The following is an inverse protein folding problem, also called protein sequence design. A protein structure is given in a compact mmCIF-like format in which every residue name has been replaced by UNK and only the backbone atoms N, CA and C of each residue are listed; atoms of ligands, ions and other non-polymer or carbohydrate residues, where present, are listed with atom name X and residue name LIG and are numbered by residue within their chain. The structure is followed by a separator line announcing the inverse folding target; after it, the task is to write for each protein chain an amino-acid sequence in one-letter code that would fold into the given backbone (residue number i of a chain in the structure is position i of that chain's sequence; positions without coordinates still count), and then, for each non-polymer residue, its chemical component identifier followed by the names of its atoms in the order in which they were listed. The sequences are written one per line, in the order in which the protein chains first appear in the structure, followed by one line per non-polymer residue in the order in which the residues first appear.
data_IF_488013521146
#
_entry.id   IF_488013521146
#
_cell.length_a   1.000
_cell.length_b   1.000
_cell.length_c   1.000
_cell.angle_alpha   90.00
_cell.angle_beta   90.00
_cell.angle_gamma   90.00
#
_symmetry.space_group_name_H-M   'P 1'
#
loop_
_entity.id
_entity.type
_entity.pdbx_description
1 polymer ?
#
# COMPACT_ATOMS: atom_id res chain seq x y z
N UNK A 1 -3.47 -23.70 30.15
CA UNK A 1 -2.49 -24.35 30.12
C UNK A 1 -1.97 -23.55 31.55
N UNK A 2 -1.38 -22.61 31.16
CA UNK A 2 -0.77 -21.29 31.81
C UNK A 2 -1.28 -20.84 33.38
N UNK A 3 -2.33 -21.12 33.68
CA UNK A 3 -3.19 -21.42 34.91
C UNK A 3 -2.45 -22.83 35.71
N UNK A 4 -2.29 -23.88 35.46
CA UNK A 4 -2.31 -25.36 35.58
C UNK A 4 -0.44 -25.29 36.27
N UNK A 5 0.14 -24.41 35.04
CA UNK A 5 1.92 -24.29 35.25
C UNK A 5 2.04 -23.67 36.31
N UNK A 6 1.13 -22.64 36.80
CA UNK A 6 1.52 -22.02 37.88
C UNK A 6 1.33 -22.63 39.18
N UNK A 7 -0.32 -23.69 39.44
CA UNK A 7 -0.05 -24.12 40.01
C UNK A 7 0.55 -25.03 40.94
N UNK A 8 1.37 -25.94 39.46
CA UNK A 8 2.47 -26.99 39.47
C UNK A 8 3.69 -26.11 39.81
N UNK A 9 3.98 -25.10 40.10
CA UNK A 9 5.26 -23.96 40.31
C UNK A 9 6.05 -24.49 39.30
N UNK A 10 5.95 -24.84 37.84
CA UNK A 10 6.31 -24.95 36.51
C UNK A 10 7.33 -23.82 35.98
N UNK A 11 7.91 -22.87 36.55
CA UNK A 11 8.03 -21.46 36.44
C UNK A 11 8.75 -21.70 35.00
N UNK A 12 9.51 -22.42 34.43
CA UNK A 12 10.39 -22.20 33.31
C UNK A 12 9.25 -22.39 32.14
N UNK A 13 8.14 -23.60 32.31
CA UNK A 13 7.26 -23.77 30.67
C UNK A 13 6.54 -22.48 30.95
N UNK A 14 5.96 -21.41 32.56
CA UNK A 14 5.56 -20.78 32.85
C UNK A 14 5.57 -19.77 32.02
N UNK A 15 7.29 -19.20 32.43
CA UNK A 15 7.96 -18.16 31.51
C UNK A 15 7.69 -18.07 29.74
N UNK A 16 7.87 -19.30 29.26
CA UNK A 16 7.90 -19.42 28.14
C UNK A 16 6.50 -19.08 27.50
N UNK A 17 4.92 -19.80 28.37
CA UNK A 17 3.55 -19.89 28.04
C UNK A 17 3.44 -18.04 27.78
N UNK A 18 4.05 -17.16 28.78
CA UNK A 18 3.49 -16.30 29.19
C UNK A 18 4.45 -15.33 27.97
N UNK A 19 5.48 -15.38 27.95
CA UNK A 19 6.65 -14.77 26.74
C UNK A 19 5.82 -14.91 25.04
N UNK A 20 5.45 -16.16 24.60
CA UNK A 20 4.92 -16.59 23.67
C UNK A 20 3.32 -15.58 23.55
N UNK A 21 2.75 -16.01 24.26
CA UNK A 21 1.55 -14.95 24.96
C UNK A 21 1.11 -13.73 24.86
N UNK A 22 2.41 -13.14 24.72
CA UNK A 22 2.78 -11.44 24.80
C UNK A 22 3.43 -11.24 23.19
N UNK A 23 4.42 -11.99 23.18
CA UNK A 23 5.04 -11.90 21.55
C UNK A 23 4.92 -12.05 20.18
N UNK A 24 3.51 -13.13 20.43
CA UNK A 24 3.18 -13.50 19.34
C UNK A 24 1.78 -12.37 18.77
N UNK A 25 1.21 -11.67 19.79
CA UNK A 25 0.04 -10.57 19.10
C UNK A 25 1.63 -8.77 18.58
N UNK A 26 2.53 -9.30 19.18
CA UNK A 26 3.46 -8.14 19.15
C UNK A 26 4.46 -8.42 17.39
N UNK A 27 4.47 -9.71 17.51
CA UNK A 27 5.00 -9.95 15.66
C UNK A 27 4.05 -9.86 14.73
N UNK A 28 2.72 -9.73 15.16
CA UNK A 28 1.52 -9.36 13.93
C UNK A 28 1.93 -7.70 14.04
N UNK A 29 2.65 -7.00 15.09
CA UNK A 29 2.31 -5.84 14.70
C UNK A 29 3.91 -4.96 14.83
N UNK A 30 5.10 -5.88 14.94
CA UNK A 30 5.97 -5.21 14.73
C UNK A 30 6.47 -4.81 13.37
N UNK A 31 6.25 -4.81 12.33
CA UNK A 31 6.49 -4.61 11.25
C UNK A 31 5.44 -3.06 10.82
N UNK A 32 4.19 -2.84 11.44
CA UNK A 32 3.74 -2.20 11.51
C UNK A 32 4.44 -0.49 12.62
N UNK A 33 5.55 -1.11 13.66
CA UNK A 33 6.43 0.10 14.46
C UNK A 33 7.42 0.12 13.26
N UNK A 34 7.76 -0.88 12.87
CA UNK A 34 9.40 -0.76 11.94
C UNK A 34 9.18 0.34 10.54
N UNK A 35 8.04 0.34 10.32
CA UNK A 35 7.67 0.91 8.50
C UNK A 35 6.98 2.35 9.34
N UNK A 36 7.56 3.09 9.23
CA UNK A 36 6.77 4.45 9.50
C UNK A 36 5.55 5.02 8.54
N UNK A 37 5.62 4.05 7.27
CA UNK A 37 4.42 3.78 6.43
C UNK A 37 3.93 2.67 6.79
N UNK A 38 2.72 3.17 6.94
CA UNK A 38 1.48 1.99 7.27
C UNK A 38 0.98 1.44 5.68
N UNK A 39 1.53 0.69 4.93
CA UNK A 39 1.34 0.50 4.14
C UNK A 39 1.16 -0.89 4.48
N UNK A 40 -0.57 -1.53 4.68
CA UNK A 40 -0.57 -2.78 5.07
C UNK A 40 -0.65 -3.48 3.45
N UNK A 41 0.49 -4.44 3.81
CA UNK A 41 0.79 -5.37 2.60
C UNK A 41 0.20 -6.93 3.65
N UNK A 42 -0.04 -7.54 2.12
CA UNK A 42 -0.75 -9.15 2.78
C UNK A 42 0.01 -10.04 3.58
N UNK A 43 1.46 -9.85 3.89
CA UNK A 43 2.19 -10.43 4.62
C UNK A 43 1.55 -9.93 6.83
N UNK A 44 1.06 -9.09 6.25
CA UNK A 44 1.20 -8.88 7.81
C UNK A 44 -0.49 -9.43 8.68
N UNK A 45 -1.07 -9.25 7.53
CA UNK A 45 -2.00 -10.08 7.68
C UNK A 45 -2.56 -11.67 7.92
N UNK A 46 -0.99 -12.13 7.40
CA UNK A 46 -0.85 -13.66 7.31
C UNK A 46 -0.18 -13.77 9.13
N UNK A 47 0.06 -12.55 9.59
CA UNK A 47 0.81 -13.36 11.29
C UNK A 47 -1.11 -13.67 12.17
N UNK A 48 -1.65 -12.52 11.65
CA UNK A 48 -3.17 -12.73 12.06
C UNK A 48 -4.06 -13.82 11.92
N UNK A 49 -3.82 -14.54 10.83
CA UNK A 49 -3.97 -15.98 10.40
C UNK A 49 -3.10 -17.16 11.02
N UNK A 50 -2.06 -16.95 11.01
CA UNK A 50 -1.79 -17.74 12.15
C UNK A 50 -1.69 -17.76 13.48
N UNK A 51 -2.00 -16.70 14.15
CA UNK A 51 -2.56 -16.55 15.59
C UNK A 51 -3.14 -17.03 15.64
N UNK A 52 -4.94 -17.57 15.21
CA UNK A 52 -5.42 -17.80 15.15
C UNK A 52 -5.61 -19.45 15.76
N UNK A 53 -4.64 -20.33 14.54
CA UNK A 53 -4.81 -21.71 14.95
C UNK A 53 -3.25 -22.27 16.11
N UNK A 54 -2.72 -20.95 16.35
CA UNK A 54 -1.79 -21.35 17.81
C UNK A 54 -2.72 -20.95 18.69
N UNK A 55 -3.17 -19.94 19.04
CA UNK A 55 -4.77 -20.09 19.98
C UNK A 55 -5.19 -21.13 20.23
N UNK A 56 -5.81 -21.77 18.70
CA UNK A 56 -6.99 -22.88 19.32
C UNK A 56 -5.66 -24.17 19.57
N UNK A 57 -5.08 -24.29 19.21
CA UNK A 57 -3.65 -25.79 19.36
C UNK A 57 -3.28 -25.54 20.61
N UNK A 58 -3.27 -24.10 21.51
CA UNK A 58 -2.77 -23.86 22.94
C UNK A 58 -4.16 -24.25 23.68
N UNK A 59 -5.43 -23.72 23.14
CA UNK A 59 -6.27 -24.55 23.42
C UNK A 59 -6.77 -26.22 24.17
N UNK A 60 -6.53 -26.83 22.79
CA UNK A 60 -6.91 -27.96 22.61
C UNK A 60 -6.01 -28.35 23.39
N UNK A 61 -4.51 -28.43 23.45
CA UNK A 61 -3.93 -29.22 24.37
C UNK A 61 -3.80 -28.82 25.48
N UNK A 62 -4.79 -28.06 26.23
CA UNK A 62 -4.82 -28.20 27.96
C UNK A 62 -5.68 -28.72 28.13
N UNK A 63 -6.44 -29.80 27.40
CA UNK A 63 -7.92 -30.73 27.94
C UNK A 63 -7.50 -32.05 28.45
N UNK A 64 -6.28 -32.68 29.28
CA UNK A 64 -5.93 -33.52 29.71
C UNK A 64 -5.86 -33.65 30.62
N UNK A 65 -7.36 -33.08 31.04
CA UNK A 65 -7.88 -32.94 32.83
C UNK A 65 -9.04 -34.12 32.98
N UNK A 66 -8.99 -34.61 33.66
CA UNK A 66 -10.47 -35.36 33.90
C UNK A 66 -10.96 -34.77 34.84
N UNK A 67 -12.66 -34.83 35.06
CA UNK A 67 -13.78 -34.27 36.06
C UNK A 67 -14.40 -33.57 35.88
N UNK A 68 -15.32 -33.73 34.88
CA UNK A 68 -16.65 -32.74 35.03
C UNK A 68 -17.92 -33.79 33.84
N UNK A 69 -19.20 -33.74 34.04
CA UNK A 69 -19.85 -34.49 33.68
C UNK A 69 -20.28 -34.93 32.14
N UNK A 70 -20.27 -36.05 31.77
CA UNK A 70 -20.01 -35.95 30.32
C UNK A 70 -20.84 -35.51 29.34
N UNK A 71 -22.18 -35.24 29.75
CA UNK A 71 -22.94 -35.01 28.81
C UNK A 71 -22.26 -33.43 28.63
N UNK A 72 -22.63 -32.34 29.55
CA UNK A 72 -21.90 -31.27 29.70
C UNK A 72 -20.83 -31.07 29.01
N UNK A 73 -19.57 -31.63 29.33
CA UNK A 73 -18.62 -31.54 28.46
C UNK A 73 -19.06 -31.97 26.98
N UNK A 74 -19.83 -32.95 26.48
CA UNK A 74 -20.09 -33.49 25.01
C UNK A 74 -20.59 -32.01 24.42
N UNK A 75 -21.63 -31.80 25.18
CA UNK A 75 -22.46 -30.20 24.66
C UNK A 75 -21.76 -29.27 24.73
N UNK A 76 -20.84 -28.58 25.27
CA UNK A 76 -19.75 -27.63 24.95
C UNK A 76 -18.44 -28.36 24.62
N UNK A 77 -18.04 -28.88 24.09
CA UNK A 77 -16.81 -29.46 22.90
C UNK A 77 -17.58 -29.12 21.53
N UNK A 78 -18.77 -28.86 21.68
CA UNK A 78 -19.43 -29.17 19.97
C UNK A 78 -19.77 -27.72 19.65
N UNK A 79 -20.10 -26.91 20.95
CA UNK A 79 -20.65 -25.39 20.78
C UNK A 79 -18.70 -24.70 20.65
N UNK A 80 -18.43 -25.20 21.09
CA UNK A 80 -16.61 -24.61 21.19
C UNK A 80 -16.07 -25.01 19.47
N UNK A 81 -16.33 -26.12 19.34
CA UNK A 81 -15.79 -26.47 17.48
C UNK A 81 -17.10 -25.82 16.66
N UNK A 82 -17.80 -25.34 17.03
CA UNK A 82 -18.68 -24.66 16.22
C UNK A 82 -18.52 -23.08 15.72
N UNK A 83 -18.39 -22.74 17.26
CA UNK A 83 -17.29 -20.96 17.77
C UNK A 83 -16.09 -21.04 16.97
N UNK A 84 -14.95 -22.51 16.82
CA UNK A 84 -13.65 -22.08 16.00
C UNK A 84 -14.11 -22.27 14.57
N UNK A 85 -14.74 -22.99 14.21
CA UNK A 85 -15.38 -22.62 12.71
C UNK A 85 -15.80 -21.62 12.33
N UNK A 86 -16.45 -21.21 13.05
CA UNK A 86 -17.45 -19.84 12.40
C UNK A 86 -16.23 -18.85 12.70
N UNK A 87 -15.22 -18.43 13.67
CA UNK A 87 -14.50 -17.66 13.72
C UNK A 87 -13.34 -17.86 12.71
N UNK A 88 -13.19 -18.97 12.22
CA UNK A 88 -12.28 -19.24 11.38
C UNK A 88 -12.74 -19.10 10.01
N UNK A 89 -14.23 -19.19 9.40
CA UNK A 89 -15.05 -19.28 8.43
C UNK A 89 -14.87 -17.20 8.33
N UNK A 90 -15.04 -16.83 9.69
CA UNK A 90 -15.15 -15.03 9.64
C UNK A 90 -13.90 -14.59 9.13
N UNK A 91 -12.85 -15.21 9.63
CA UNK A 91 -11.50 -14.71 9.26
C UNK A 91 -11.14 -14.73 7.90
N UNK A 92 -11.15 -16.11 7.26
CA UNK A 92 -11.09 -16.77 6.05
C UNK A 92 -11.97 -15.31 4.69
N UNK A 93 -13.16 -15.36 5.29
CA UNK A 93 -13.95 -14.45 4.57
C UNK A 93 -13.56 -13.31 4.38
N UNK A 94 -13.37 -12.34 5.77
CA UNK A 94 -13.08 -11.38 5.81
C UNK A 94 -11.38 -10.90 4.98
N UNK A 95 -10.68 -11.79 4.54
CA UNK A 95 -9.02 -11.74 4.32
C UNK A 95 -9.68 -11.70 2.70
N UNK A 96 -10.58 -12.39 2.56
CA UNK A 96 -10.62 -12.94 1.08
C UNK A 96 -11.26 -11.93 0.83
N UNK A 97 -12.46 -10.60 1.53
CA UNK A 97 -12.92 -9.48 0.85
C UNK A 97 -12.43 -8.64 1.16
N UNK A 98 -11.33 -8.21 2.05
CA UNK A 98 -10.35 -7.19 1.71
C UNK A 98 -9.32 -7.23 0.53
N UNK A 99 -8.96 -8.44 0.39
CA UNK A 99 -7.88 -8.62 -0.55
C UNK A 99 -8.42 -8.55 -2.03
N UNK A 100 -9.92 -8.57 -2.14
CA UNK A 100 -10.70 -8.15 -3.54
C UNK A 100 -10.85 -7.12 -3.46
N UNK A 101 -10.72 -6.26 -2.70
CA UNK A 101 -11.31 -5.05 -2.88
C UNK A 101 -9.42 -4.31 -2.48
N UNK A 102 -8.93 -4.39 -2.63
CA UNK A 102 -7.15 -4.24 -2.31
C UNK A 102 -7.35 -3.97 -3.92
N UNK A 103 -7.14 -5.76 -4.19
CA UNK A 103 -6.82 -5.89 -5.55
C UNK A 103 -7.99 -4.75 -7.07
N UNK A 104 -9.30 -4.59 -6.55
CA UNK A 104 -10.15 -4.08 -7.13
C UNK A 104 -9.23 -2.56 -7.53
N UNK A 105 -8.91 -2.23 -6.25
CA UNK A 105 -8.26 -0.73 -5.81
C UNK A 105 -6.93 -0.67 -6.89
N UNK A 106 -6.29 -1.58 -6.84
CA UNK A 106 -4.90 -1.16 -7.83
C UNK A 106 -5.60 -1.69 -8.64
N UNK A 107 -6.38 -1.88 -9.55
CA UNK A 107 -6.81 -2.32 -10.83
C UNK A 107 -7.16 -1.18 -11.13
N UNK A 108 -7.83 -0.37 -10.78
CA UNK A 108 -8.12 1.06 -11.00
C UNK A 108 -7.56 2.11 -11.16
N UNK A 109 -6.69 1.96 -9.99
CA UNK A 109 -5.91 3.02 -9.91
C UNK A 109 -5.12 2.67 -11.07
N UNK A 110 -4.12 1.47 -11.44
CA UNK A 110 -3.61 1.15 -12.90
C UNK A 110 -4.31 1.85 -13.57
N UNK A 111 -5.17 1.81 -14.07
CA UNK A 111 -6.11 2.00 -15.39
C UNK A 111 -6.36 4.03 -14.68
N UNK A 112 -6.38 3.79 -14.46
CA UNK A 112 -6.36 5.55 -14.01
C UNK A 112 -4.54 6.50 -13.98
N UNK A 113 -4.14 5.57 -13.85
CA UNK A 113 -2.66 5.97 -13.78
C UNK A 113 -1.99 5.64 -15.36
N UNK A 114 -2.62 4.87 -15.83
CA UNK A 114 -2.53 4.92 -17.26
C UNK A 114 -3.39 5.89 -18.40
N UNK A 115 -4.34 6.48 -17.95
CA UNK A 115 -5.11 7.04 -18.55
C UNK A 115 -4.90 8.83 -18.39
N UNK A 116 -3.92 9.11 -17.11
CA UNK A 116 -2.91 10.09 -17.39
C UNK A 116 -1.91 10.21 -18.48
N UNK A 117 -1.31 8.92 -18.33
CA UNK A 117 0.11 8.64 -19.11
C UNK A 117 -0.38 9.05 -20.47
N UNK A 118 -1.54 8.15 -21.07
CA UNK A 118 -1.89 8.32 -22.74
C UNK A 118 -2.14 9.40 -22.85
N UNK A 119 -3.06 10.40 -21.86
CA UNK A 119 -3.74 11.64 -22.30
C UNK A 119 -2.20 12.95 -22.23
N UNK A 120 -1.41 12.52 -21.52
CA UNK A 120 -0.19 13.22 -21.49
C UNK A 120 1.07 13.07 -23.03
N UNK A 121 1.00 11.58 -23.07
CA UNK A 121 1.62 11.63 -24.18
C UNK A 121 0.99 11.86 -25.65
N UNK A 122 -0.79 11.58 -25.77
CA UNK A 122 -0.95 12.29 -26.31
C UNK A 122 -1.21 14.38 -27.12
N UNK A 123 -1.46 14.63 -25.96
CA UNK A 123 -0.90 16.18 -25.55
C UNK A 123 0.86 16.10 -26.16
N UNK A 124 1.85 15.32 -25.53
CA UNK A 124 3.18 15.74 -26.00
C UNK A 124 3.29 15.63 -27.78
N UNK A 125 2.80 14.68 -27.99
CA UNK A 125 2.85 14.78 -29.47
C UNK A 125 1.78 15.91 -30.37
N UNK A 126 0.43 16.21 -30.02
CA UNK A 126 -0.57 17.54 -30.39
C UNK A 126 0.49 18.41 -30.14
N UNK A 127 1.63 19.02 -29.34
CA UNK A 127 2.19 20.13 -29.16
C UNK A 127 3.61 20.03 -29.89
N UNK A 128 3.64 18.73 -30.86
CA UNK A 128 5.05 18.55 -31.55
C UNK A 128 6.19 18.30 -31.42
N UNK A 129 6.03 17.91 -29.74
CA UNK A 129 7.31 17.47 -29.09
C UNK A 129 8.44 16.32 -29.92
N UNK A 130 7.86 15.50 -31.05
CA UNK A 130 8.60 14.59 -31.32
C UNK A 130 9.41 15.15 -32.96
N UNK A 131 8.53 16.76 -33.26
CA UNK A 131 9.47 17.32 -34.48
C UNK A 131 10.57 18.37 -33.86
N UNK A 132 10.26 18.07 -32.70
CA UNK A 132 11.86 19.12 -32.03
C UNK A 132 12.91 18.42 -32.78
N UNK A 133 13.73 19.33 -33.32
CA UNK A 133 15.11 18.79 -33.44
C UNK A 133 15.89 18.06 -32.85
N UNK A 134 16.26 18.64 -31.54
CA UNK A 134 16.79 18.10 -30.39
C UNK A 134 15.31 17.82 -29.29
N UNK A 135 15.45 16.43 -28.98
CA UNK A 135 14.41 16.35 -27.56
C UNK A 135 15.02 16.85 -26.60
N UNK A 136 14.11 17.44 -26.31
CA UNK A 136 14.16 18.40 -24.71
C UNK A 136 13.95 16.80 -23.42
N UNK A 137 14.75 17.17 -22.88
CA UNK A 137 14.49 16.32 -21.30
C UNK A 137 12.92 16.61 -20.66
N UNK A 138 12.58 15.41 -20.05
CA UNK A 138 10.65 15.94 -19.80
C UNK A 138 11.52 15.93 -18.44
N UNK A 139 10.10 16.50 -17.54
CA UNK A 139 10.41 16.85 -16.02
C UNK A 139 8.59 16.61 -15.99
N UNK A 140 8.53 15.28 -15.19
CA UNK A 140 6.80 15.05 -14.62
C UNK A 140 6.89 15.75 -13.04
N UNK A 141 5.93 16.65 -13.18
CA UNK A 141 6.05 17.28 -11.31
C UNK A 141 4.73 16.96 -11.14
N UNK A 142 4.45 16.12 -9.89
CA UNK A 142 3.42 15.47 -8.70
C UNK A 142 3.24 14.10 -9.04
N UNK A 143 2.91 13.49 -8.33
CA UNK A 143 1.85 12.50 -8.10
C UNK A 143 0.69 11.83 -9.07
N UNK A 144 0.29 10.68 -9.88
CA UNK A 144 -0.82 10.59 -10.47
C UNK A 144 -1.83 10.31 -9.49
N UNK A 145 -1.72 9.65 -8.09
CA UNK A 145 -3.11 9.99 -7.39
C UNK A 145 -3.73 11.37 -6.70
N UNK A 146 -3.00 12.00 -6.98
CA UNK A 146 -3.29 13.51 -6.58
C UNK A 146 -3.73 14.26 -8.22
N UNK A 147 -3.70 13.72 -9.13
CA UNK A 147 -4.08 14.64 -10.07
C UNK A 147 -6.13 14.75 -10.31
N UNK A 148 -6.09 15.29 -11.00
CA UNK A 148 -7.73 15.94 -11.23
C UNK A 148 -8.00 15.01 -11.77
N UNK A 149 -7.42 14.17 -12.80
CA UNK A 149 -7.95 12.72 -13.79
C UNK A 149 -7.80 11.84 -13.14
N UNK A 150 -6.93 11.69 -11.75
CA UNK A 150 -7.44 10.21 -11.16
C UNK A 150 -8.30 9.86 -10.60
N UNK A 151 -9.55 9.17 -11.72
CA UNK A 151 -10.86 8.54 -11.49
C UNK A 151 -10.74 7.26 -11.09
N UNK A 152 -10.99 6.84 -9.74
CA UNK A 152 -11.94 5.62 -9.13
C UNK A 152 -12.88 5.57 -8.67
N UNK A 153 -13.58 4.37 -8.20
CA UNK A 153 -14.59 4.51 -7.36
C UNK A 153 -15.05 4.97 -6.03
N UNK A 154 -15.55 5.81 -5.79
CA UNK A 154 -15.47 6.38 -4.09
C UNK A 154 -15.23 5.31 -3.07
N UNK A 155 -15.39 4.21 -3.32
CA UNK A 155 -15.24 3.55 -2.57
C UNK A 155 -13.57 2.73 -2.23
N UNK A 156 -12.99 3.10 -3.19
CA UNK A 156 -11.64 3.16 -3.34
C UNK A 156 -10.71 4.67 -2.75
N UNK A 157 -11.14 5.26 -2.80
CA UNK A 157 -10.37 6.68 -2.11
C UNK A 157 -9.37 6.60 -1.16
N UNK A 158 -9.93 5.71 -0.10
CA UNK A 158 -8.65 5.73 0.59
C UNK A 158 -7.46 4.92 0.43
N UNK A 159 -7.15 4.29 -0.64
CA UNK A 159 -6.64 3.54 -1.19
C UNK A 159 -5.94 3.76 -2.51
N UNK A 160 -5.78 4.94 -3.00
CA UNK A 160 -5.65 5.83 -4.38
C UNK A 160 -4.02 6.22 -4.00
N UNK A 161 -3.87 6.27 -2.57
CA UNK A 161 -2.09 6.53 -2.61
C UNK A 161 -1.36 5.40 -2.97
N UNK A 162 -2.10 3.92 -2.87
CA UNK A 162 -0.79 2.90 -2.75
C UNK A 162 -1.87 2.26 -4.06
N UNK A 163 -2.37 2.26 -4.52
CA UNK A 163 -3.23 1.74 -5.77
C UNK A 163 -2.77 2.41 -7.26
N UNK A 164 -2.18 3.49 -7.36
CA UNK A 164 -1.73 4.58 -8.20
C UNK A 164 -0.34 3.33 -8.99
N UNK A 165 0.30 3.31 -9.83
CA UNK A 165 0.99 2.35 -10.44
C UNK A 165 2.57 3.65 -10.09
N UNK A 166 3.41 2.98 -9.53
CA UNK A 166 5.02 3.39 -9.06
C UNK A 166 5.15 4.10 -7.60
N UNK A 167 6.19 3.88 -6.58
CA UNK A 167 5.87 4.69 -5.35
C UNK A 167 6.52 6.04 -5.85
N UNK A 168 5.29 7.30 -5.46
CA UNK A 168 5.85 8.59 -5.79
C UNK A 168 5.73 9.62 -4.34
N UNK A 169 7.41 9.24 -3.84
CA UNK A 169 7.88 10.09 -2.84
C UNK A 169 7.94 11.35 -3.50
N UNK A 170 7.13 12.64 -2.58
CA UNK A 170 7.11 13.78 -2.50
C UNK A 170 9.10 14.64 -2.20
N UNK A 171 8.87 14.09 -1.32
CA UNK A 171 10.59 14.42 -0.94
C UNK A 171 12.01 13.53 -1.81
N UNK A 172 11.42 13.02 -2.51
CA UNK A 172 12.47 12.20 -3.56
C UNK A 172 12.29 12.70 -4.83
N UNK A 173 13.23 12.97 -5.66
CA UNK A 173 13.32 13.38 -6.78
C UNK A 173 13.57 12.14 -7.63
N UNK A 174 14.86 11.05 -7.21
CA UNK A 174 15.30 10.04 -7.58
C UNK A 174 13.53 9.08 -7.96
N UNK A 175 12.68 8.99 -7.09
CA UNK A 175 11.86 8.12 -6.74
C UNK A 175 10.75 8.76 -7.83
N UNK A 176 10.32 9.86 -7.83
CA UNK A 176 9.52 10.46 -8.58
C UNK A 176 9.96 10.27 -10.09
N UNK A 177 11.21 10.83 -10.74
CA UNK A 177 11.52 10.13 -11.66
C UNK A 177 11.65 8.62 -11.90
N UNK A 178 11.60 7.73 -11.45
CA UNK A 178 12.00 6.74 -11.56
C UNK A 178 10.50 5.93 -11.88
N UNK A 179 9.56 6.26 -10.97
CA UNK A 179 8.21 5.76 -11.05
C UNK A 179 7.36 6.46 -12.23
N UNK A 180 7.48 7.64 -13.05
CA UNK A 180 7.20 8.20 -13.87
C UNK A 180 7.87 7.35 -15.18
N UNK A 181 9.12 7.08 -15.31
CA UNK A 181 9.55 6.26 -16.29
C UNK A 181 9.33 5.05 -16.14
N UNK A 182 8.84 4.45 -15.18
CA UNK A 182 8.11 2.65 -15.04
C UNK A 182 6.97 3.20 -15.97
N UNK A 183 6.25 4.19 -15.65
CA UNK A 183 4.60 4.13 -16.00
C UNK A 183 4.43 4.58 -17.70
N UNK A 184 5.58 5.56 -17.86
CA UNK A 184 5.99 5.77 -19.39
C UNK A 184 6.11 4.54 -20.08
N UNK A 185 6.79 3.57 -19.68
CA UNK A 185 7.76 2.71 -20.20
C UNK A 185 6.85 1.57 -20.61
N UNK A 186 5.84 1.18 -19.60
CA UNK A 186 5.47 0.22 -18.92
C UNK A 186 3.71 -0.10 -19.13
N UNK A 187 3.52 1.14 -19.26
CA UNK A 187 2.30 1.64 -19.29
C UNK A 187 1.35 2.23 -20.83
N UNK A 188 2.72 2.80 -21.69
CA UNK A 188 2.13 3.46 -23.32
C UNK A 188 2.86 3.07 -23.96
N UNK A 189 3.01 3.20 -25.02
CA UNK A 189 4.17 3.09 -26.23
C UNK A 189 5.38 4.01 -26.46
N UNK A 190 5.34 4.81 -25.84
CA UNK A 190 6.20 6.40 -25.33
C UNK A 190 7.42 5.98 -24.32
N UNK A 191 8.53 6.62 -25.10
CA UNK A 191 9.38 6.66 -24.30
C UNK A 191 9.88 7.77 -24.00
N UNK A 192 9.51 7.94 -22.97
CA UNK A 192 10.19 9.36 -22.37
C UNK A 192 11.42 9.58 -22.13
N UNK A 193 12.81 10.94 -22.25
CA UNK A 193 13.72 10.98 -21.46
C UNK A 193 14.00 11.69 -20.54
N UNK A 194 13.85 11.52 -19.61
CA UNK A 194 13.65 12.13 -17.79
C UNK A 194 14.92 13.38 -17.88
N UNK A 195 14.54 14.18 -16.82
CA UNK A 195 15.39 15.16 -16.68
C UNK A 195 16.90 14.29 -15.51
N UNK A 196 18.03 14.78 -15.38
CA UNK A 196 18.11 14.33 -14.26
C UNK A 196 18.09 14.84 -12.57
N UNK A 197 18.09 14.36 -11.68
CA UNK A 197 17.51 14.51 -10.35
C UNK A 197 17.87 15.51 -9.75
N UNK A 198 19.54 16.28 -10.19
CA UNK A 198 19.74 17.52 -9.85
C UNK A 198 19.09 18.60 -10.51
N UNK A 199 18.24 18.32 -11.92
CA UNK A 199 17.91 19.62 -12.40
C UNK A 199 16.09 19.32 -11.93
N UNK A 200 15.91 18.47 -11.86
CA UNK A 200 14.42 18.09 -11.17
C UNK A 200 14.58 19.09 -10.00
N UNK A 201 15.53 18.70 -9.09
CA UNK A 201 15.37 18.81 -7.51
C UNK A 201 15.21 20.93 -7.52
N UNK A 202 16.47 21.73 -8.66
CA UNK A 202 16.91 23.12 -9.06
C UNK A 202 15.80 23.27 -9.35
N UNK A 203 14.51 22.67 -10.23
CA UNK A 203 13.46 23.50 -10.89
C UNK A 203 12.32 23.23 -9.82
N UNK A 204 12.30 22.59 -9.44
CA UNK A 204 10.90 21.98 -8.50
C UNK A 204 10.61 23.35 -7.30
N UNK A 205 11.48 23.61 -6.63
CA UNK A 205 11.30 24.81 -6.23
C UNK A 205 10.94 25.82 -6.61
N UNK A 206 11.06 26.22 -7.68
CA UNK A 206 10.42 27.47 -8.61
C UNK A 206 9.40 27.92 -8.56
N UNK A 207 9.70 29.26 -8.32
CA UNK A 207 8.37 30.11 -8.32
C UNK A 207 6.91 30.03 -9.73
N UNK A 208 7.80 29.60 -10.58
CA UNK A 208 6.95 29.45 -12.04
C UNK A 208 6.33 28.05 -11.74
N UNK A 209 7.10 27.14 -11.40
CA UNK A 209 5.99 25.70 -11.22
C UNK A 209 5.32 26.04 -10.26
N UNK A 210 5.46 26.61 -9.46
CA UNK A 210 4.61 26.63 -7.89
C UNK A 210 3.11 27.47 -8.83
N UNK A 211 3.54 28.01 -9.95
CA UNK A 211 2.21 28.90 -10.08
C UNK A 211 1.65 28.54 -11.66
N UNK A 212 2.33 27.21 -12.33
CA UNK A 212 2.21 26.51 -13.06
C UNK A 212 0.58 25.77 -12.81
N UNK A 213 -0.38 26.21 -14.00
CA UNK A 213 -1.45 25.27 -14.03
C UNK A 213 -1.22 23.38 -13.72
N UNK A 214 -2.20 23.05 -12.93
CA UNK A 214 -2.24 21.32 -13.59
C UNK A 214 -2.56 20.84 -14.28
N UNK A 215 -2.30 19.89 -15.35
CA UNK A 215 -2.71 19.17 -16.44
C UNK A 215 -4.22 18.69 -15.82
N UNK A 216 -5.13 19.00 -16.91
CA UNK A 216 -5.23 19.04 -18.17
C UNK A 216 -5.39 21.10 -18.59
N UNK A 217 -5.29 21.68 -17.39
CA UNK A 217 -5.75 23.27 -17.92
C UNK A 217 -4.09 23.57 -19.05
N UNK A 218 -4.59 24.27 -20.18
CA UNK A 218 -3.82 25.24 -20.87
C UNK A 218 -2.43 25.87 -19.50
N UNK A 219 -1.56 25.21 -20.23
CA UNK A 219 -0.29 25.98 -19.86
C UNK A 219 0.53 25.13 -18.46
N UNK A 220 -0.16 23.61 -18.30
CA UNK A 220 0.47 23.01 -17.54
C UNK A 220 1.63 22.08 -18.45
N UNK A 221 1.71 22.73 -19.53
CA UNK A 221 3.28 22.03 -19.93
C UNK A 221 3.97 23.68 -20.66
N UNK A 222 5.52 23.64 -20.69
CA UNK A 222 6.23 24.10 -20.67
C UNK A 222 7.59 23.98 -21.02
N UNK A 223 8.38 24.96 -21.77
CA UNK A 223 9.50 24.35 -21.52
C UNK A 223 10.04 25.54 -20.64
N UNK A 224 11.27 25.12 -20.09
CA UNK A 224 12.11 25.92 -19.22
C UNK A 224 13.25 25.43 -18.35
N UNK A 225 14.36 26.26 -18.85
CA UNK A 225 15.01 25.96 -18.67
C UNK A 225 16.02 25.04 -19.28
N UNK A 226 15.58 24.39 -20.74
CA UNK A 226 15.56 23.37 -21.59
C UNK A 226 15.41 22.32 -21.11
N UNK A 227 14.28 22.20 -20.28
CA UNK A 227 13.41 21.49 -19.63
C UNK A 227 12.30 21.23 -20.25
N UNK A 228 11.27 20.06 -20.50
CA UNK A 228 10.01 20.30 -21.14
C UNK A 228 9.21 19.69 -19.64
N UNK A 229 8.52 20.69 -18.89
CA UNK A 229 8.03 20.65 -17.74
C UNK A 229 6.29 20.31 -17.87
N UNK A 230 5.96 19.34 -17.27
CA UNK A 230 4.42 18.62 -16.96
C UNK A 230 4.27 18.71 -15.45
N UNK A 231 3.05 19.79 -15.04
CA UNK A 231 2.52 19.54 -13.89
C UNK A 231 1.25 18.68 -14.14
N UNK A 232 1.82 17.83 -13.19
CA UNK A 232 0.90 16.71 -13.52
C UNK A 232 -0.50 17.28 -11.80
N UNK A 233 -0.09 17.28 -11.02
CA UNK A 233 -0.41 17.80 -9.55
C UNK A 233 0.16 18.90 -8.44
N UNK A 234 -0.61 19.10 -7.43
CA UNK A 234 -0.12 20.09 -6.62
C UNK A 234 0.13 19.59 -5.72
N UNK A 235 0.51 17.98 -5.62
CA UNK A 235 1.08 17.47 -4.50
C UNK A 235 2.62 17.13 -4.81
N UNK A 236 3.80 17.80 -4.84
CA UNK A 236 4.81 17.67 -4.86
C UNK A 236 5.86 18.54 -4.17
N UNK A 237 5.11 19.60 -3.24
CA UNK A 237 5.87 20.22 -2.54
C UNK A 237 5.56 19.25 -0.86
N UNK A 238 6.87 19.41 -0.21
CA UNK A 238 7.05 19.56 1.14
C UNK A 238 6.74 20.76 1.91
N UNK A 239 5.42 20.67 2.76
CA UNK A 239 5.17 21.64 3.61
C UNK A 239 6.05 22.08 4.28
N UNK A 240 7.01 23.29 4.29
CA UNK A 240 8.14 23.56 5.14
C UNK A 240 7.67 23.76 6.67
#
# INVERSE_FOLDING_TARGET
RLVRLIRRKDWENTFYGTAALLVLPMMCTVFMVATSQALFYIPMSGGLALFLPVCFWLLDSSREGKTACDAFRKCWNKAEKALILLTAAAVVYGSVFMSAIDQQAMYEGRKATKQIADLVADELVAEGYYDLPEKLPVMLVGRPSASPLFRTHVIYWDANDYAQVGLFEKENAATMRYSWNAVFRDLTPMQLELCSDEVYDELIRTEEIKRMPTFPEKGSMQEMDGVYVIKISEDYLIDE
#
